data_IF_444430721754
#
_entry.id   IF_444430721754
#
_cell.length_a   1.000
_cell.length_b   1.000
_cell.length_c   1.000
_cell.angle_alpha   90.00
_cell.angle_beta   90.00
_cell.angle_gamma   90.00
#
_symmetry.space_group_name_H-M   'P 1'
#
loop_
_entity.id
_entity.type
_entity.pdbx_description
1 polymer ?
#
# COMPACT_ATOMS: atom_id res chain seq x y z
N UNK A 1 15.86 13.27 -17.33
CA UNK A 1 16.10 12.06 -17.93
C UNK A 1 14.68 11.65 -18.20
N UNK A 2 14.31 11.36 -19.49
CA UNK A 2 13.44 10.77 -19.83
C UNK A 2 13.61 9.52 -20.53
N UNK A 3 13.32 8.30 -20.19
CA UNK A 3 13.54 7.22 -20.79
C UNK A 3 13.05 6.83 -21.81
N UNK A 4 13.92 6.29 -23.10
CA UNK A 4 13.71 6.16 -24.43
C UNK A 4 12.86 5.40 -25.04
N UNK A 5 12.13 5.69 -25.60
CA UNK A 5 11.29 4.60 -26.32
C UNK A 5 11.67 4.06 -27.23
N UNK A 6 12.16 2.83 -26.94
CA UNK A 6 12.90 1.51 -27.92
C UNK A 6 11.96 0.48 -28.42
N UNK A 7 11.80 0.64 -30.16
CA UNK A 7 11.06 -0.20 -30.58
C UNK A 7 11.12 -1.15 -30.22
N UNK A 8 10.07 -1.85 -29.47
CA UNK A 8 9.83 -3.10 -28.83
C UNK A 8 8.18 -3.59 -28.91
N UNK A 9 7.90 -3.97 -29.82
CA UNK A 9 6.53 -5.05 -29.21
C UNK A 9 6.05 -5.20 -27.64
N UNK A 10 5.09 -3.92 -27.28
CA UNK A 10 4.76 -2.98 -26.40
C UNK A 10 4.03 -3.89 -25.61
N UNK A 11 4.46 -5.14 -25.15
CA UNK A 11 3.99 -6.28 -24.59
C UNK A 11 3.76 -5.49 -22.95
N UNK A 12 2.91 -5.46 -22.79
CA UNK A 12 2.48 -5.01 -20.59
C UNK A 12 3.40 -5.91 -20.03
N UNK A 13 4.01 -5.26 -19.27
CA UNK A 13 4.83 -6.00 -17.70
C UNK A 13 4.52 -5.64 -16.61
N UNK A 14 3.98 -6.55 -15.89
CA UNK A 14 3.70 -5.41 -14.69
C UNK A 14 4.44 -6.39 -13.73
N UNK A 15 4.99 -5.76 -12.22
CA UNK A 15 5.38 -6.83 -10.94
C UNK A 15 4.52 -7.66 -10.51
N UNK A 16 4.98 -8.82 -10.35
CA UNK A 16 4.19 -9.69 -9.20
C UNK A 16 3.17 -9.20 -8.25
N UNK A 17 3.76 -8.30 -7.44
CA UNK A 17 3.34 -7.62 -6.67
C UNK A 17 2.36 -6.49 -7.24
N UNK A 18 2.25 -6.14 -8.49
CA UNK A 18 1.33 -4.74 -8.99
C UNK A 18 -0.06 -5.10 -8.75
N UNK A 19 -0.42 -6.41 -8.31
CA UNK A 19 -1.99 -6.46 -8.09
C UNK A 19 -2.96 -5.85 -8.62
N UNK A 20 -3.30 -6.23 -9.96
CA UNK A 20 -4.12 -5.44 -10.95
C UNK A 20 -5.31 -5.41 -10.99
N UNK A 21 -6.16 -4.73 -10.84
CA UNK A 21 -8.08 -4.31 -10.88
C UNK A 21 -8.83 -3.88 -12.13
N UNK A 22 -9.19 -4.49 -13.00
CA UNK A 22 -10.43 -4.00 -13.89
C UNK A 22 -11.05 -2.86 -13.17
N UNK A 23 -10.79 -1.66 -13.37
CA UNK A 23 -11.59 -0.65 -13.71
C UNK A 23 -13.07 -0.11 -14.03
N UNK A 24 -12.58 -0.21 -15.64
CA UNK A 24 -13.63 0.19 -16.25
C UNK A 24 -13.03 -0.17 -17.99
N UNK A 25 -13.96 -1.11 -18.33
CA UNK A 25 -14.23 -1.48 -19.97
C UNK A 25 -14.64 -0.49 -21.08
N UNK A 26 -14.26 0.07 -21.64
CA UNK A 26 -14.79 0.81 -22.58
C UNK A 26 -15.02 0.17 -24.48
N UNK A 27 -14.59 -1.40 -24.16
CA UNK A 27 -14.88 -2.72 -25.14
C UNK A 27 -13.22 -2.11 -25.98
N UNK A 28 -12.79 -0.94 -26.91
CA UNK A 28 -11.93 -1.43 -27.25
C UNK A 28 -10.28 -1.33 -26.55
N UNK A 29 -10.52 -0.40 -25.49
CA UNK A 29 -9.42 -0.32 -24.46
C UNK A 29 -10.20 -0.40 -22.96
N UNK A 30 -9.52 -0.88 -21.67
CA UNK A 30 -10.05 -1.08 -20.62
C UNK A 30 -9.04 -0.27 -19.80
N UNK A 31 -9.42 0.58 -18.68
CA UNK A 31 -8.61 0.65 -17.67
C UNK A 31 -8.11 0.24 -16.66
N UNK A 32 -7.46 -0.29 -16.32
CA UNK A 32 -6.60 -1.00 -14.94
C UNK A 32 -5.88 -0.13 -13.84
N UNK A 33 -6.59 -0.72 -12.87
CA UNK A 33 -5.67 0.03 -11.66
C UNK A 33 -4.87 -0.81 -11.07
N UNK A 34 -3.75 -0.08 -10.72
CA UNK A 34 -2.25 -1.08 -9.74
C UNK A 34 -1.47 -0.09 -9.44
N UNK A 35 -0.15 -0.50 -8.93
CA UNK A 35 0.63 0.56 -8.21
C UNK A 35 1.13 1.68 -8.46
N UNK A 36 0.51 2.46 -7.97
CA UNK A 36 0.43 3.69 -8.28
C UNK A 36 -0.02 4.71 -9.55
N UNK A 37 0.00 4.15 -10.25
CA UNK A 37 -0.91 4.09 -11.41
C UNK A 37 -2.45 4.05 -11.93
N UNK A 38 -2.63 4.46 -13.04
CA UNK A 38 -3.81 3.57 -13.81
C UNK A 38 -3.35 3.77 -15.18
N UNK A 39 -3.34 2.39 -15.78
CA UNK A 39 -3.01 1.99 -16.83
C UNK A 39 -4.65 2.15 -18.03
N UNK A 40 -4.32 2.80 -18.71
CA UNK A 40 -4.93 2.53 -20.15
C UNK A 40 -4.78 1.83 -21.20
N UNK A 41 -5.38 0.41 -21.43
CA UNK A 41 -4.40 -0.67 -22.13
C UNK A 41 -5.49 -1.00 -23.39
N UNK A 42 -5.01 -1.23 -24.54
CA UNK A 42 -5.72 -1.58 -25.35
C UNK A 42 -6.15 -3.00 -25.88
N UNK A 43 -7.37 -3.81 -25.40
CA UNK A 43 -7.05 -5.44 -25.60
C UNK A 43 -6.74 -5.85 -26.96
N UNK A 44 -6.60 -5.13 -27.76
CA UNK A 44 -5.88 -6.10 -28.96
C UNK A 44 -4.83 -4.30 -29.92
N UNK A 45 -3.85 -4.73 -29.63
CA UNK A 45 -3.40 -5.79 -29.36
C UNK A 45 -2.48 -6.22 -27.59
N UNK A 46 -2.84 -5.66 -26.71
CA UNK A 46 -2.46 -5.60 -25.15
C UNK A 46 -1.31 -5.05 -25.31
N UNK A 47 -1.18 -3.35 -25.78
CA UNK A 47 -0.58 -2.46 -25.62
C UNK A 47 -0.83 -1.41 -24.71
N UNK A 48 0.21 -0.88 -23.88
CA UNK A 48 -0.07 0.22 -23.22
C UNK A 48 -0.45 1.73 -24.34
N UNK A 49 -1.39 2.34 -23.99
CA UNK A 49 -1.78 3.50 -24.26
C UNK A 49 -0.94 4.56 -23.98
N UNK A 50 -1.54 4.36 -22.58
CA UNK A 50 -0.59 5.58 -21.68
C UNK A 50 -1.56 5.30 -20.29
N UNK A 51 -0.63 5.70 -19.29
CA UNK A 51 -0.87 5.48 -17.70
C UNK A 51 -0.78 6.94 -16.91
N UNK A 52 -1.70 7.04 -16.32
CA UNK A 52 -2.16 8.12 -14.67
C UNK A 52 -0.95 7.60 -13.66
N UNK A 53 -0.15 8.91 -13.68
CA UNK A 53 0.82 8.26 -12.63
C UNK A 53 0.31 8.73 -11.27
N UNK A 54 -0.12 8.44 -10.25
CA UNK A 54 -0.67 8.27 -9.17
C UNK A 54 0.24 7.78 -7.20
N UNK A 55 1.06 8.50 -7.63
CA UNK A 55 1.84 7.95 -6.20
C UNK A 55 1.05 8.40 -4.88
N UNK A 56 1.63 7.64 -3.81
CA UNK A 56 1.48 7.98 -2.62
C UNK A 56 2.08 9.84 -2.43
N UNK A 57 0.69 10.25 -1.68
CA UNK A 57 2.09 11.98 -1.23
C UNK A 57 3.23 11.44 -0.62
N UNK A 58 3.75 12.65 -0.28
CA UNK A 58 5.19 12.27 0.41
C UNK A 58 4.63 12.59 1.75
N UNK A 59 3.69 13.36 2.61
CA UNK A 59 2.70 13.70 3.49
C UNK A 59 2.63 12.22 3.81
N UNK A 60 1.53 11.34 3.17
CA UNK A 60 1.19 10.20 3.81
C UNK A 60 2.40 8.98 3.54
N UNK A 61 3.33 9.08 2.89
CA UNK A 61 4.47 8.23 2.56
C UNK A 61 5.19 8.39 3.82
N UNK A 62 5.42 9.53 4.60
CA UNK A 62 5.90 9.81 6.02
C UNK A 62 5.20 9.29 7.06
N UNK A 63 3.97 9.39 6.91
CA UNK A 63 2.94 8.92 8.23
C UNK A 63 2.87 7.58 8.20
N UNK A 64 2.78 7.10 6.81
CA UNK A 64 2.87 5.60 6.52
C UNK A 64 4.31 4.51 6.69
N UNK A 65 5.00 5.17 7.17
CA UNK A 65 6.75 4.85 7.54
C UNK A 65 6.98 4.66 8.40
N UNK A 66 6.41 5.88 9.37
CA UNK A 66 6.17 5.77 10.88
C UNK A 66 5.34 4.50 11.43
N UNK A 67 3.93 4.16 10.68
CA UNK A 67 3.31 3.43 11.07
C UNK A 67 3.85 2.05 10.97
N UNK A 68 4.18 2.04 9.36
CA UNK A 68 5.04 0.53 9.27
C UNK A 68 6.34 0.08 10.03
N UNK A 69 7.02 1.11 9.86
CA UNK A 69 8.12 1.17 10.57
C UNK A 69 7.78 0.61 12.25
N UNK A 70 6.75 1.59 13.09
CA UNK A 70 6.57 0.87 14.02
C UNK A 70 5.92 -0.66 14.52
N UNK A 71 5.01 -1.27 13.60
CA UNK A 71 4.50 -2.73 13.01
C UNK A 71 5.98 -3.46 12.62
N UNK A 72 6.88 -2.83 11.83
CA UNK A 72 8.63 -3.93 11.65
C UNK A 72 8.88 -4.00 13.04
N UNK A 73 8.90 -2.92 14.21
CA UNK A 73 9.97 -3.23 15.43
C UNK A 73 8.80 -4.24 16.44
N UNK A 74 7.36 -3.94 15.73
CA UNK A 74 6.66 -5.45 16.71
C UNK A 74 6.84 -6.80 16.48
N UNK A 75 6.84 -6.89 15.22
CA UNK A 75 7.33 -8.14 14.80
C UNK A 75 8.98 -8.33 14.82
N UNK A 76 9.53 -7.74 14.99
CA UNK A 76 11.15 -8.04 15.15
C UNK A 76 11.31 -8.32 16.81
N UNK A 77 10.16 -7.57 17.43
CA UNK A 77 10.62 -7.82 18.71
C UNK A 77 9.50 -9.74 19.39
N UNK A 78 8.77 -9.87 18.36
CA UNK A 78 7.55 -10.92 18.20
C UNK A 78 8.36 -12.06 18.18
N UNK A 79 9.38 -11.76 16.80
CA UNK A 79 10.23 -13.20 16.43
C UNK A 79 11.25 -13.06 17.45
N UNK A 80 11.55 -11.86 18.22
CA UNK A 80 13.17 -12.22 19.18
C UNK A 80 12.27 -12.82 20.00
N UNK A 81 11.15 -12.29 20.71
CA UNK A 81 10.49 -13.33 21.79
C UNK A 81 10.40 -14.51 21.97
N UNK A 82 10.13 -15.50 20.69
CA UNK A 82 10.62 -16.74 20.43
C UNK A 82 11.79 -17.27 20.67
N UNK A 83 12.74 -16.35 20.84
CA UNK A 83 14.35 -16.83 21.07
C UNK A 83 14.57 -16.87 22.41
N UNK A 84 14.02 -15.04 22.24
CA UNK A 84 14.60 -14.45 24.22
C UNK A 84 13.70 -14.96 25.32
N UNK A 85 12.43 -15.70 25.05
CA UNK A 85 11.68 -16.02 26.13
C UNK A 85 12.48 -17.81 27.06
N UNK A 86 13.14 -18.40 26.01
CA UNK A 86 13.87 -19.27 26.84
C UNK A 86 14.88 -18.95 26.94
N UNK A 87 15.85 -17.95 26.73
CA UNK A 87 16.65 -17.46 28.08
C UNK A 87 16.36 -16.30 29.25
N UNK A 88 15.19 -15.93 29.01
CA UNK A 88 14.73 -14.69 29.91
C UNK A 88 14.18 -15.42 31.09
N UNK A 89 13.18 -16.56 30.96
CA UNK A 89 12.34 -18.08 31.47
C UNK A 89 13.96 -18.60 32.29
N UNK A 90 15.03 -18.33 31.97
CA UNK A 90 16.09 -19.10 33.05
C UNK A 90 17.02 -17.62 33.53
N UNK A 91 16.70 -16.76 33.41
CA UNK A 91 17.07 -15.76 34.10
C UNK A 91 16.16 -15.35 35.11
N UNK A 92 14.95 -15.59 35.00
CA UNK A 92 13.61 -15.12 36.36
C UNK A 92 12.88 -16.35 36.86
N UNK A 93 13.58 -17.04 37.06
CA UNK A 93 13.56 -18.35 38.00
C UNK A 93 13.38 -17.70 39.59
N UNK A 94 13.96 -16.84 39.84
CA UNK A 94 14.15 -16.17 41.08
C UNK A 94 13.53 -14.81 41.62
N UNK A 95 12.74 -14.61 41.18
CA UNK A 95 11.73 -13.06 42.20
C UNK A 95 10.24 -13.02 41.94
N UNK A 96 9.56 -13.32 43.12
CA UNK A 96 8.07 -13.53 42.93
C UNK A 96 7.95 -11.59 43.02
N UNK A 97 6.56 -11.39 41.94
CA UNK A 97 5.92 -10.67 41.22
C UNK A 97 4.82 -10.25 42.81
N UNK A 98 4.92 -8.76 42.55
CA UNK A 98 3.95 -7.92 42.83
C UNK A 98 3.15 -6.98 42.31
N UNK A 99 2.43 -7.18 40.95
CA UNK A 99 1.44 -6.17 40.56
C UNK A 99 1.87 -5.15 39.49
N UNK A 100 2.29 -5.56 38.27
CA UNK A 100 2.06 -5.05 37.21
C UNK A 100 1.92 -5.91 35.72
N UNK A 101 1.65 -5.52 34.66
CA UNK A 101 1.07 -6.72 33.84
C UNK A 101 2.46 -6.42 32.84
N UNK A 102 2.93 -8.08 32.79
CA UNK A 102 4.46 -7.92 31.78
C UNK A 102 4.40 -7.65 30.54
N UNK A 103 3.33 -7.66 30.01
CA UNK A 103 3.27 -7.40 28.59
C UNK A 103 4.00 -5.75 28.29
N UNK A 104 3.96 -5.00 29.21
CA UNK A 104 4.44 -3.13 28.71
C UNK A 104 5.94 -2.91 28.79
N UNK A 105 6.19 -4.02 29.97
CA UNK A 105 7.52 -3.88 30.81
C UNK A 105 8.61 -4.56 29.50
N UNK A 106 8.12 -5.57 28.93
CA UNK A 106 8.98 -6.23 27.14
C UNK A 106 9.20 -5.02 26.09
N UNK A 107 7.90 -4.49 25.81
CA UNK A 107 7.66 -3.85 24.97
C UNK A 107 8.92 -1.91 25.11
N UNK A 108 8.40 -1.62 26.04
CA UNK A 108 9.56 -0.69 26.61
C UNK A 108 11.15 -1.02 26.41
N UNK A 109 10.84 -2.42 27.42
CA UNK A 109 12.64 -2.72 27.21
C UNK A 109 13.44 -3.26 25.53
N UNK A 110 12.44 -3.27 24.50
CA UNK A 110 12.90 -3.76 23.20
C UNK A 110 13.41 -2.01 22.38
N UNK A 111 12.22 -1.47 22.48
CA UNK A 111 12.38 -0.05 22.20
C UNK A 111 13.62 0.34 22.52
N UNK A 112 13.84 0.62 23.81
CA UNK A 112 14.82 1.35 24.41
C UNK A 112 16.32 0.75 24.04
N UNK A 113 15.99 -0.63 23.65
CA UNK A 113 17.82 -1.04 23.33
C UNK A 113 17.65 -1.32 21.52
N UNK A 114 16.95 -1.13 21.25
CA UNK A 114 16.78 -0.87 19.43
C UNK A 114 17.47 0.68 18.97
N UNK A 115 17.21 1.32 19.92
CA UNK A 115 17.75 2.73 19.58
C UNK A 115 19.49 3.16 19.99
N UNK A 116 20.28 1.40 20.55
CA UNK A 116 21.87 1.17 20.86
C UNK A 116 22.23 0.14 20.15
N UNK A 117 21.63 -0.17 19.00
CA UNK A 117 22.64 -1.22 18.17
C UNK A 117 22.46 -0.46 16.57
N UNK A 118 23.95 -0.84 16.22
CA UNK A 118 24.33 -0.20 15.00
C UNK A 118 23.26 -1.08 13.63
N UNK A 119 22.85 -1.24 12.90
CA UNK A 119 22.37 -1.18 11.83
C UNK A 119 22.64 -2.90 11.73
N UNK A 120 22.17 -3.78 11.73
CA UNK A 120 22.51 -5.04 11.38
C UNK A 120 22.76 -5.49 9.82
N UNK A 121 23.87 -5.21 9.60
CA UNK A 121 24.19 -5.57 7.85
C UNK A 121 23.92 -6.98 7.46
N UNK A 122 22.92 -7.90 8.02
CA UNK A 122 22.60 -9.04 7.25
C UNK A 122 20.53 -8.73 7.40
N UNK A 123 20.19 -7.74 6.48
CA UNK A 123 18.64 -7.43 6.62
C UNK A 123 18.19 -7.28 4.51
N UNK A 124 18.63 -8.13 4.15
CA UNK A 124 18.40 -8.51 2.62
C UNK A 124 16.77 -8.68 2.11
N UNK A 125 15.88 -8.47 3.31
CA UNK A 125 14.33 -8.49 2.77
C UNK A 125 13.92 -6.91 3.37
N UNK A 126 14.22 -5.89 3.26
CA UNK A 126 13.92 -4.84 3.45
C UNK A 126 13.12 -4.22 3.05
N UNK A 127 12.29 -4.39 1.85
CA UNK A 127 11.61 -3.67 0.77
C UNK A 127 10.29 -4.22 1.20
N UNK A 128 9.83 -5.41 2.21
CA UNK A 128 8.54 -6.17 2.14
C UNK A 128 7.46 -4.72 2.47
N UNK A 129 8.04 -3.57 3.49
CA UNK A 129 7.25 -2.72 4.04
C UNK A 129 7.06 -1.87 3.34
N UNK A 130 8.18 -1.07 2.06
CA UNK A 130 7.93 -0.13 1.46
C UNK A 130 7.08 -0.19 0.33
N UNK A 131 6.66 -1.40 -0.08
CA UNK A 131 5.50 -1.97 -1.21
C UNK A 131 3.97 -1.90 -0.33
N UNK A 132 4.02 -1.64 0.84
CA UNK A 132 2.86 -1.11 1.68
C UNK A 132 2.05 0.40 1.89
N UNK A 133 3.30 1.14 1.58
CA UNK A 133 2.91 2.83 1.43
C UNK A 133 3.01 3.10 0.44
N UNK A 134 2.88 2.29 -0.70
CA UNK A 134 2.41 2.98 -2.60
C UNK A 134 0.75 2.76 -2.41
N UNK A 135 0.51 3.23 -3.27
CA UNK A 135 -0.93 3.70 -3.59
C UNK A 135 -1.29 2.69 -4.82
N UNK A 136 -2.26 1.73 -4.38
CA UNK A 136 -3.23 0.35 -5.01
C UNK A 136 -4.05 1.07 -5.65
N UNK A 137 -4.63 1.16 -6.83
CA UNK A 137 -5.73 2.17 -7.43
C UNK A 137 -6.62 0.57 -7.17
N UNK A 138 -7.59 1.00 -6.62
CA UNK A 138 -9.14 0.11 -6.51
C UNK A 138 -10.00 0.21 -6.56
N UNK A 139 -10.34 1.20 -6.57
CA UNK A 139 -11.85 1.96 -6.91
C UNK A 139 -12.62 3.05 -8.23
N UNK A 140 -13.68 2.86 -8.73
CA UNK A 140 -13.52 3.48 -9.91
C UNK A 140 -15.33 4.03 -10.25
N UNK A 141 -15.39 5.33 -10.36
CA UNK A 141 -16.36 5.63 -10.96
C UNK A 141 -16.45 6.78 -12.01
N UNK A 142 -17.35 6.84 -13.26
CA UNK A 142 -17.44 8.28 -13.92
C UNK A 142 -17.93 9.22 -13.25
N UNK A 143 -18.03 10.03 -13.97
CA UNK A 143 -18.67 11.99 -13.49
C UNK A 143 -18.94 12.52 -15.02
N UNK A 144 -19.38 13.65 -14.67
CA UNK A 144 -19.62 14.40 -15.93
C UNK A 144 -18.64 15.01 -16.41
N UNK A 145 -17.35 15.16 -15.59
CA UNK A 145 -16.32 16.35 -15.47
C UNK A 145 -15.02 15.04 -16.14
N UNK A 146 -15.16 14.10 -16.42
CA UNK A 146 -14.02 12.63 -16.39
C UNK A 146 -14.33 11.49 -15.08
N UNK A 147 -13.71 11.59 -14.62
CA UNK A 147 -13.72 10.11 -13.62
C UNK A 147 -12.90 10.18 -12.19
N UNK A 148 -13.35 9.35 -10.95
CA UNK A 148 -12.57 9.22 -10.25
C UNK A 148 -12.35 8.19 -9.98
N UNK A 149 -10.87 7.79 -9.38
CA UNK A 149 -10.19 6.62 -9.06
C UNK A 149 -9.76 6.72 -7.09
N UNK A 150 -9.79 5.75 -6.73
CA UNK A 150 -9.40 5.96 -5.40
C UNK A 150 -9.06 4.95 -5.05
N UNK A 151 -7.33 4.50 -4.30
CA UNK A 151 -6.50 3.94 -3.54
C UNK A 151 -6.27 3.74 -2.12
N UNK A 152 -5.22 2.59 -1.56
CA UNK A 152 -4.86 2.90 -0.67
C UNK A 152 -3.55 3.85 -0.27
N UNK A 153 -3.37 4.38 -1.10
CA UNK A 153 -2.35 5.85 -0.99
C UNK A 153 -1.75 5.97 0.35
N UNK A 154 -0.82 5.02 0.61
CA UNK A 154 0.33 5.09 1.83
C UNK A 154 -1.02 4.30 3.26
N UNK A 155 -1.76 3.75 3.06
CA UNK A 155 -2.78 3.25 4.13
C UNK A 155 -3.70 4.16 4.93
N UNK A 156 -3.85 5.37 3.67
CA UNK A 156 -4.85 6.36 3.87
C UNK A 156 -5.20 6.17 2.63
N UNK A 157 -6.50 5.78 2.81
CA UNK A 157 -7.07 5.78 1.90
C UNK A 157 -7.68 6.88 1.01
N UNK A 158 -7.30 7.62 -0.64
CA UNK A 158 -7.26 8.58 -0.63
C UNK A 158 -8.06 8.39 -2.34
N UNK A 159 -9.17 9.24 -2.51
CA UNK A 159 -9.80 9.33 -3.70
C UNK A 159 -8.95 10.91 -4.57
N UNK A 160 -9.23 10.67 -5.77
CA UNK A 160 -8.80 11.51 -7.30
C UNK A 160 -9.46 11.69 -8.29
N UNK A 161 -9.96 13.23 -8.20
CA UNK A 161 -10.48 13.24 -9.29
C UNK A 161 -9.46 13.64 -10.92
N UNK A 162 -9.82 13.10 -11.54
CA UNK A 162 -8.93 13.09 -13.00
C UNK A 162 -10.23 13.27 -13.87
N UNK A 163 -9.68 14.58 -15.34
CA UNK A 163 -10.34 14.98 -16.03
C UNK A 163 -9.52 13.75 -17.60
N UNK A 164 -10.45 13.74 -18.28
CA UNK A 164 -10.13 12.97 -19.64
C UNK A 164 -9.09 13.38 -20.43
N UNK A 165 -8.28 12.82 -20.43
CA UNK A 165 -6.56 13.23 -21.15
C UNK A 165 -5.66 13.98 -20.46
N UNK A 166 -6.09 14.35 -18.95
CA UNK A 166 -5.58 14.71 -18.23
C UNK A 166 -4.50 14.58 -17.43
N UNK A 167 -3.45 14.03 -17.13
CA UNK A 167 -2.41 13.07 -16.41
C UNK A 167 -2.35 13.40 -15.29
N UNK A 168 -2.90 13.94 -14.45
CA UNK A 168 -2.40 15.15 -13.16
C UNK A 168 -4.00 14.49 -12.33
N UNK A 169 -4.03 14.15 -11.01
CA UNK A 169 -4.63 14.78 -10.19
C UNK A 169 -5.46 15.84 -10.13
N UNK A 170 -6.66 15.92 -10.20
CA UNK A 170 -6.81 17.82 -10.15
C UNK A 170 -7.11 17.89 -8.11
N UNK A 171 -7.76 17.12 -7.96
CA UNK A 171 -8.22 17.58 -6.75
C UNK A 171 -8.63 15.84 -5.69
N UNK A 172 -7.84 15.95 -4.21
CA UNK A 172 -8.04 14.66 -3.66
C UNK A 172 -9.07 14.66 -2.60
N UNK A 173 -9.51 13.95 -2.19
CA UNK A 173 -10.52 13.42 -1.00
C UNK A 173 -10.17 12.74 -0.33
N UNK A 174 -10.86 12.45 0.97
CA UNK A 174 -10.75 11.17 2.12
C UNK A 174 -11.82 10.55 1.22
N UNK A 175 -10.87 8.98 1.17
CA UNK A 175 -11.38 8.03 0.59
C UNK A 175 -11.93 6.38 1.05
N UNK A 176 -12.05 6.90 2.86
CA UNK A 176 -12.56 6.10 4.08
C UNK A 176 -14.31 5.29 3.30
N UNK A 177 -14.01 4.03 3.27
CA UNK A 177 -15.30 3.29 3.13
C UNK A 177 -15.10 3.11 1.36
N UNK A 178 -14.44 4.07 0.79
CA UNK A 178 -14.52 3.56 -1.09
C UNK A 178 -13.20 3.01 -1.26
N UNK A 179 -12.30 2.68 -0.95
CA UNK A 179 -11.09 1.81 -0.85
C UNK A 179 -10.60 1.65 -0.05
N UNK A 180 -10.12 0.08 0.26
CA UNK A 180 -9.12 0.10 1.77
C UNK A 180 -8.11 0.66 1.90
N UNK A 181 -7.81 0.57 3.32
CA UNK A 181 -6.17 0.91 3.85
C UNK A 181 -5.39 0.09 3.26
N UNK A 182 -5.09 -1.09 2.83
CA UNK A 182 -4.38 -2.27 3.21
C UNK A 182 -4.48 -2.73 1.30
N UNK A 183 -3.22 -3.09 0.56
CA UNK A 183 -3.50 -3.35 -0.77
C UNK A 183 -3.30 -5.14 -0.56
N UNK A 184 -3.78 -5.62 0.63
CA UNK A 184 -3.99 -6.80 0.64
C UNK A 184 -5.24 -7.45 0.57
N UNK A 185 -6.44 -6.42 1.02
CA UNK A 185 -7.49 -6.56 1.64
C UNK A 185 -8.45 -6.29 0.44
N UNK A 186 -9.23 -7.19 0.14
CA UNK A 186 -10.01 -7.68 -1.45
C UNK A 186 -11.39 -6.45 -0.96
N UNK A 187 -11.10 -5.62 -2.18
CA UNK A 187 -12.41 -4.61 -2.45
C UNK A 187 -13.02 -4.37 -3.20
N UNK A 188 -14.32 -5.01 -3.79
CA UNK A 188 -15.24 -5.45 -4.73
C UNK A 188 -15.91 -3.78 -4.76
N UNK A 189 -16.26 -3.49 -6.15
CA UNK A 189 -16.79 -2.41 -6.29
C UNK A 189 -17.88 -2.16 -6.92
N UNK A 190 -19.28 -1.68 -7.30
CA UNK A 190 -20.04 -1.66 -8.20
C UNK A 190 -20.31 -0.35 -8.36
N UNK A 191 -20.38 0.30 -9.92
CA UNK A 191 -20.50 1.84 -10.15
C UNK A 191 -21.99 1.46 -11.19
N UNK A 192 -23.11 2.11 -10.56
CA UNK A 192 -24.23 1.78 -11.59
C UNK A 192 -25.36 2.83 -11.69
N UNK A 193 -25.63 3.91 -12.84
CA UNK A 193 -26.37 4.73 -12.79
C UNK A 193 -25.69 6.63 -12.30
N UNK A 194 -26.34 6.56 -10.86
CA UNK A 194 -25.12 7.87 -10.28
C UNK A 194 -25.01 6.64 -9.01
N UNK A 195 -24.91 5.76 -8.49
CA UNK A 195 -24.67 5.09 -7.27
C UNK A 195 -23.25 4.47 -7.04
N UNK A 196 -22.08 4.84 -6.55
CA UNK A 196 -21.21 3.53 -6.56
C UNK A 196 -21.42 3.01 -5.02
N UNK A 197 -21.14 1.67 -5.16
CA UNK A 197 -21.62 0.43 -3.81
C UNK A 197 -19.85 -0.23 -3.91
N UNK A 198 -19.94 -0.23 -2.97
CA UNK A 198 -18.10 -0.53 -2.01
C UNK A 198 -18.46 -1.42 -0.87
N UNK A 199 -17.91 -2.36 -0.67
CA UNK A 199 -17.68 -3.37 -0.02
C UNK A 199 -16.08 -3.52 0.32
N UNK A 200 -15.66 -2.12 1.81
CA UNK A 200 -14.13 -2.58 2.63
C UNK A 200 -14.30 -3.01 3.49
N UNK A 201 -13.51 -4.47 3.92
CA UNK A 201 -13.44 -4.99 5.72
C UNK A 201 -12.54 -4.67 6.01
#
# INVERSE_FOLDING_TARGET
MLPKLGNRTGRLRFANDDSLVLLHNYGPYVLLGGRNAVFNVSITPLSLIFKYEWPTSENDMTECTKKTTSLKCRFQCEYHTTIFDLQIRMAYIGKRHDGMHEKDHIIGACLSRQLRQPPSKNLGNLRIFQHLCDNYVRTFYSTHAGFVVCGTHGLNPTCANFAERDRRARQTFAGDGLAPHAPDVVAPFLFSGRYLYTANG
#
